data_IF_902762204500
#
_entry.id   IF_902762204500
#
_cell.length_a   1.000
_cell.length_b   1.000
_cell.length_c   1.000
_cell.angle_alpha   90.00
_cell.angle_beta   90.00
_cell.angle_gamma   90.00
#
_symmetry.space_group_name_H-M   'P 1'
#
loop_
_entity.id
_entity.type
_entity.pdbx_description
1 polymer ?
#
# COMPACT_ATOMS: atom_id res chain seq x y z
N UNK A 1 -1.53 -21.87 16.23
CA UNK A 1 -0.64 -23.02 16.02
C UNK A 1 -0.62 -23.13 14.52
N UNK A 2 -1.43 -23.00 13.53
CA UNK A 2 -1.05 -23.24 12.09
C UNK A 2 0.03 -22.00 11.21
N UNK A 3 -0.76 -20.71 11.60
CA UNK A 3 0.40 -19.26 11.33
C UNK A 3 1.26 -19.56 11.86
N UNK A 4 1.99 -19.90 13.38
CA UNK A 4 3.13 -19.72 13.99
C UNK A 4 4.31 -20.96 13.24
N UNK A 5 3.34 -22.06 12.80
CA UNK A 5 4.40 -23.33 12.19
C UNK A 5 4.89 -22.91 10.60
N UNK A 6 3.91 -22.49 10.14
CA UNK A 6 4.30 -21.84 8.82
C UNK A 6 5.27 -20.53 8.86
N UNK A 7 5.44 -19.68 9.92
CA UNK A 7 6.18 -18.47 9.79
C UNK A 7 7.68 -19.04 10.34
N UNK A 8 7.70 -20.02 10.78
CA UNK A 8 8.65 -20.77 11.50
C UNK A 8 9.65 -21.87 10.10
N UNK A 9 8.58 -22.12 8.99
CA UNK A 9 8.85 -22.94 8.03
C UNK A 9 9.51 -21.77 7.18
N UNK A 10 9.13 -20.70 6.93
CA UNK A 10 9.34 -20.05 6.14
C UNK A 10 10.37 -18.94 6.57
N UNK A 11 10.52 -17.86 7.73
CA UNK A 11 11.22 -17.49 8.31
C UNK A 11 11.96 -17.79 9.03
N UNK A 12 12.11 -18.88 9.64
CA UNK A 12 12.97 -19.31 11.12
C UNK A 12 12.63 -18.79 12.25
N UNK A 13 12.93 -19.37 13.35
CA UNK A 13 12.78 -18.92 14.76
C UNK A 13 12.58 -17.48 15.13
N UNK A 14 14.22 -17.49 14.31
CA UNK A 14 14.36 -15.75 15.00
C UNK A 14 13.66 -14.50 14.66
N UNK A 15 13.19 -14.72 13.70
CA UNK A 15 12.43 -14.23 12.56
C UNK A 15 10.99 -14.05 13.07
N UNK A 16 10.62 -15.39 13.43
CA UNK A 16 9.02 -15.17 13.82
C UNK A 16 8.86 -15.09 15.43
N UNK A 17 9.73 -15.22 15.66
CA UNK A 17 9.90 -14.27 17.45
C UNK A 17 9.61 -12.59 17.27
N UNK A 18 10.57 -11.98 16.66
CA UNK A 18 10.32 -10.47 16.16
C UNK A 18 9.13 -9.94 15.65
N UNK A 19 8.48 -10.91 14.87
CA UNK A 19 7.05 -11.22 14.06
C UNK A 19 6.14 -10.97 15.69
N UNK A 20 5.84 -12.12 16.19
CA UNK A 20 5.58 -12.21 17.20
C UNK A 20 5.49 -11.24 18.02
N UNK A 21 6.85 -10.98 18.89
CA UNK A 21 6.64 -9.69 19.62
C UNK A 21 6.00 -8.40 19.45
N UNK A 22 6.42 -8.13 17.53
CA UNK A 22 5.60 -7.19 17.23
C UNK A 22 4.74 -6.68 17.25
N UNK A 23 3.58 -7.71 16.99
CA UNK A 23 1.98 -8.09 16.64
C UNK A 23 1.54 -7.88 18.80
N UNK A 24 2.75 -8.09 19.25
CA UNK A 24 2.10 -7.44 21.07
C UNK A 24 2.28 -6.24 21.17
N UNK A 25 3.16 -5.87 20.58
CA UNK A 25 3.10 -3.69 21.02
C UNK A 25 2.61 -2.89 19.96
N UNK A 26 1.94 -2.07 21.42
CA UNK A 26 1.19 -0.76 20.32
C UNK A 26 2.44 0.08 19.75
N UNK A 27 1.89 0.57 18.52
CA UNK A 27 2.33 1.38 17.76
C UNK A 27 1.83 2.71 17.11
N UNK A 28 1.86 4.02 17.64
CA UNK A 28 1.67 5.03 17.29
C UNK A 28 0.82 4.80 15.46
N UNK A 29 -0.06 5.95 15.30
CA UNK A 29 -0.54 6.08 14.30
C UNK A 29 0.42 6.68 13.22
N UNK A 30 0.93 6.19 12.08
CA UNK A 30 1.63 6.77 11.12
C UNK A 30 0.72 7.22 10.12
N UNK A 31 1.39 8.65 9.43
CA UNK A 31 0.69 9.79 9.17
C UNK A 31 1.67 9.85 7.57
N UNK A 32 1.33 10.04 6.44
CA UNK A 32 1.85 10.85 5.44
C UNK A 32 1.32 12.24 5.56
N UNK A 33 2.86 13.59 5.49
CA UNK A 33 2.23 14.71 5.12
C UNK A 33 2.54 14.82 3.40
N UNK A 34 1.65 15.58 2.87
CA UNK A 34 1.23 15.85 1.78
C UNK A 34 1.99 17.14 1.45
N UNK A 35 3.54 16.67 0.75
CA UNK A 35 4.36 17.99 0.91
C UNK A 35 4.43 18.85 -0.27
N UNK A 36 4.32 18.42 -1.50
CA UNK A 36 3.47 18.68 -2.82
C UNK A 36 2.68 20.15 -2.50
N UNK A 37 1.85 20.48 -1.68
CA UNK A 37 0.83 21.31 -1.29
C UNK A 37 1.65 22.00 -0.22
N UNK A 38 1.93 21.59 0.99
CA UNK A 38 2.50 22.03 2.30
C UNK A 38 3.72 22.18 2.73
N UNK A 39 4.07 22.94 3.46
CA UNK A 39 5.95 22.76 4.22
C UNK A 39 5.18 21.76 5.00
N UNK A 40 6.21 20.80 5.59
CA UNK A 40 5.84 19.59 6.72
C UNK A 40 6.42 20.10 7.58
N UNK A 41 7.14 21.73 7.76
CA UNK A 41 7.31 21.79 8.79
C UNK A 41 6.10 22.90 9.19
N UNK A 42 5.07 23.42 8.75
CA UNK A 42 3.97 24.16 9.06
C UNK A 42 2.97 23.17 9.59
N UNK A 43 3.05 21.98 8.72
CA UNK A 43 2.06 20.46 9.67
C UNK A 43 2.50 20.01 10.63
N UNK A 44 3.61 19.75 10.88
CA UNK A 44 4.07 19.44 12.21
C UNK A 44 3.71 20.19 13.35
N UNK A 45 4.17 21.59 12.73
CA UNK A 45 3.86 22.51 13.69
C UNK A 45 2.05 22.70 14.45
N UNK A 46 1.19 22.53 13.06
CA UNK A 46 -0.16 22.81 13.33
C UNK A 46 -0.48 21.62 13.98
N UNK A 47 0.34 20.31 14.58
CA UNK A 47 0.04 19.28 15.81
C UNK A 47 0.38 19.03 16.28
N UNK A 48 1.54 19.72 16.51
CA UNK A 48 2.31 19.88 18.27
C UNK A 48 1.10 21.25 18.36
N UNK A 49 0.88 22.06 17.94
CA UNK A 49 0.00 23.59 18.67
C UNK A 49 -1.10 22.78 19.18
N UNK A 50 -1.86 21.45 18.88
CA UNK A 50 -2.99 20.50 19.38
C UNK A 50 -2.65 19.76 20.25
N UNK A 51 -1.37 19.71 20.85
CA UNK A 51 -0.71 19.10 21.89
C UNK A 51 -0.53 17.65 21.25
N UNK A 52 -0.45 16.99 19.79
CA UNK A 52 -0.07 16.03 19.14
C UNK A 52 1.41 15.89 19.38
N UNK A 53 1.94 14.36 19.95
CA UNK A 53 3.36 14.02 19.41
C UNK A 53 3.89 13.58 18.29
N UNK A 54 4.76 14.29 17.81
CA UNK A 54 4.93 14.14 16.63
C UNK A 54 6.49 13.64 16.40
N UNK A 55 6.83 12.01 15.77
CA UNK A 55 8.06 11.57 15.47
C UNK A 55 8.62 11.56 14.09
N UNK A 56 9.70 11.74 13.71
CA UNK A 56 9.65 11.20 12.43
C UNK A 56 9.33 9.13 12.29
N UNK A 57 8.94 9.13 11.16
CA UNK A 57 8.67 7.75 10.69
C UNK A 57 9.95 7.27 9.55
N UNK A 58 10.20 6.18 9.83
CA UNK A 58 11.31 5.15 9.34
C UNK A 58 11.32 5.33 8.12
N UNK A 59 12.55 5.50 6.95
CA UNK A 59 12.79 6.01 5.42
C UNK A 59 12.34 6.82 4.59
N UNK A 60 10.96 7.37 4.87
CA UNK A 60 10.89 8.25 3.89
C UNK A 60 10.83 9.75 5.29
N UNK A 61 11.02 10.61 4.05
CA UNK A 61 11.26 11.95 5.13
C UNK A 61 9.74 12.99 5.28
N UNK A 62 9.38 12.50 4.48
CA UNK A 62 7.52 12.97 4.74
C UNK A 62 6.41 12.06 5.89
N UNK A 63 6.91 11.09 6.31
CA UNK A 63 6.35 9.97 6.97
C UNK A 63 6.47 10.53 8.55
N UNK A 64 5.48 10.53 9.20
CA UNK A 64 5.25 10.62 10.78
C UNK A 64 4.81 9.51 11.18
N UNK A 65 5.13 9.40 12.45
CA UNK A 65 4.33 8.94 13.98
C UNK A 65 3.58 9.87 14.63
N UNK A 66 2.44 9.82 14.88
CA UNK A 66 1.92 10.36 15.51
C UNK A 66 1.20 9.91 17.06
N UNK A 67 0.95 10.40 18.71
CA UNK A 67 0.22 10.24 19.15
C UNK A 67 -0.33 11.12 20.02
N UNK A 68 -0.81 11.06 21.70
CA UNK A 68 -1.37 12.11 22.87
C UNK A 68 -2.47 12.87 22.06
N UNK A 69 -2.93 12.04 21.02
CA UNK A 69 -4.27 13.36 20.46
C UNK A 69 -5.54 11.80 20.81
N UNK A 70 -6.67 12.45 20.97
CA UNK A 70 -7.66 12.15 21.15
C UNK A 70 -8.47 11.58 19.91
N UNK A 71 -8.78 11.97 18.86
CA UNK A 71 -9.43 11.47 17.27
C UNK A 71 -8.95 12.33 16.81
N UNK A 72 -8.39 11.58 15.34
CA UNK A 72 -7.88 11.73 14.45
C UNK A 72 -8.64 12.95 13.48
N UNK A 73 -10.01 12.55 13.53
CA UNK A 73 -10.95 13.51 12.75
C UNK A 73 -11.12 15.11 13.34
N UNK A 74 -10.55 15.52 14.42
CA UNK A 74 -10.66 16.67 15.44
C UNK A 74 -9.25 17.55 15.20
N UNK A 75 -8.08 16.99 14.46
CA UNK A 75 -6.73 17.42 14.29
C UNK A 75 -6.93 18.35 13.07
N UNK A 76 -6.93 19.73 12.97
CA UNK A 76 -6.84 20.58 11.92
C UNK A 76 -5.93 20.10 10.40
N UNK A 77 -4.69 19.57 10.67
CA UNK A 77 -4.09 19.35 9.98
C UNK A 77 -4.54 17.92 8.70
N UNK A 78 -5.64 17.04 9.47
CA UNK A 78 -6.39 15.99 8.91
C UNK A 78 -7.48 16.48 8.42
N UNK A 79 -8.16 17.46 9.09
CA UNK A 79 -9.35 18.01 8.43
C UNK A 79 -9.30 19.22 6.82
N UNK A 80 -7.67 19.54 7.37
CA UNK A 80 -7.79 20.55 5.82
C UNK A 80 -7.04 19.60 4.82
N UNK A 81 -6.47 18.16 5.28
CA UNK A 81 -6.07 16.99 4.09
C UNK A 81 -4.64 17.27 4.00
N UNK A 82 -3.92 18.05 4.91
CA UNK A 82 -2.97 18.12 4.92
C UNK A 82 -1.58 16.87 5.03
N UNK A 83 -2.42 15.58 5.84
CA UNK A 83 -2.02 14.62 6.58
C UNK A 83 -2.98 13.52 5.92
N UNK A 84 -2.24 12.53 5.12
CA UNK A 84 -3.26 10.90 5.47
C UNK A 84 -2.71 10.24 5.54
N UNK A 85 -3.31 9.73 6.74
CA UNK A 85 -3.55 8.00 7.85
C UNK A 85 -2.79 6.98 6.43
N UNK A 86 -1.76 6.77 6.78
CA UNK A 86 -1.11 5.64 5.88
C UNK A 86 0.24 5.04 6.38
N UNK A 87 0.30 3.53 6.59
CA UNK A 87 1.44 3.14 6.81
C UNK A 87 2.88 3.25 5.80
N UNK A 88 4.41 3.43 6.58
CA UNK A 88 5.47 3.45 5.17
C UNK A 88 5.40 2.11 4.64
N UNK A 89 5.17 1.32 4.52
CA UNK A 89 5.08 0.34 3.68
C UNK A 89 4.27 0.24 3.05
N UNK A 90 2.77 1.11 3.10
CA UNK A 90 1.63 1.70 2.07
C UNK A 90 2.21 2.94 1.39
N UNK A 91 2.96 3.40 1.75
CA UNK A 91 4.05 4.99 0.82
C UNK A 91 4.73 4.05 -0.19
N UNK A 92 5.54 3.56 0.60
CA UNK A 92 6.37 2.72 -0.86
C UNK A 92 5.94 2.24 -1.86
N UNK A 93 4.55 2.00 -2.05
CA UNK A 93 3.75 1.68 -3.27
C UNK A 93 4.16 2.98 -4.28
N UNK A 94 3.90 3.86 -4.07
CA UNK A 94 3.70 5.24 -4.83
C UNK A 94 5.34 5.76 -5.16
N UNK A 95 6.46 5.45 -3.93
CA UNK A 95 7.89 5.59 -4.72
C UNK A 95 8.18 4.97 -5.17
N UNK A 96 8.10 3.42 -5.30
CA UNK A 96 8.48 2.43 -6.01
C UNK A 96 7.97 2.86 -7.63
N UNK A 97 6.35 3.09 -7.59
CA UNK A 97 5.87 3.17 -9.17
C UNK A 97 6.67 4.29 -9.64
N UNK A 98 6.37 5.68 -9.18
CA UNK A 98 7.36 6.59 -8.86
C UNK A 98 6.87 7.27 -10.51
N UNK A 99 5.10 7.89 -10.73
CA UNK A 99 4.73 7.92 -11.69
C UNK A 99 4.91 9.54 -12.44
N UNK A 100 4.63 9.76 -13.26
CA UNK A 100 5.34 10.84 -13.97
C UNK A 100 4.24 11.84 -14.16
N UNK A 101 4.30 13.36 -14.07
CA UNK A 101 3.19 14.43 -14.01
C UNK A 101 2.79 13.85 -16.01
N UNK A 102 1.75 13.62 -15.62
CA UNK A 102 0.40 13.77 -16.77
C UNK A 102 0.35 11.98 -17.02
N UNK A 103 0.74 11.77 -16.05
CA UNK A 103 0.40 9.93 -16.76
C UNK A 103 -0.50 9.75 -15.92
N UNK A 104 -1.17 8.31 -17.05
CA UNK A 104 -3.08 7.58 -16.69
C UNK A 104 -2.14 6.75 -15.24
N UNK A 105 -2.86 6.28 -14.09
CA UNK A 105 -2.75 5.54 -13.14
C UNK A 105 -4.27 4.67 -12.94
N UNK A 106 -3.83 3.63 -13.35
CA UNK A 106 -4.91 2.59 -12.61
C UNK A 106 -4.17 2.01 -11.07
N UNK A 107 -5.70 2.51 -10.17
CA UNK A 107 -5.29 1.55 -8.99
C UNK A 107 -6.63 0.68 -8.74
N UNK A 108 -6.21 -0.27 -8.80
CA UNK A 108 -7.48 -1.31 -9.57
C UNK A 108 -8.69 -1.55 -7.57
N UNK A 109 -7.86 -1.58 -6.51
CA UNK A 109 -8.53 -1.98 -5.07
C UNK A 109 -8.13 -1.23 -4.52
N UNK A 110 -8.32 0.30 -4.71
CA UNK A 110 -8.00 1.23 -3.90
C UNK A 110 -8.25 1.84 -2.85
N UNK A 111 -9.87 1.54 -2.19
CA UNK A 111 -10.30 1.63 -0.72
C UNK A 111 -9.43 0.65 0.03
N UNK A 112 -9.11 2.52 1.18
CA UNK A 112 -9.82 3.90 1.29
C UNK A 112 -9.29 4.76 0.51
N UNK A 113 -8.02 4.98 -0.63
CA UNK A 113 -7.72 5.61 -1.36
C UNK A 113 -6.02 6.19 -1.00
N UNK A 114 -5.75 5.94 -0.06
CA UNK A 114 -3.99 6.30 0.20
C UNK A 114 -3.03 5.96 -0.59
N UNK A 115 -2.97 5.12 -1.06
CA UNK A 115 -2.33 4.62 -2.24
C UNK A 115 -2.67 5.58 -3.63
N UNK A 116 -3.70 5.56 -3.98
CA UNK A 116 -4.58 6.87 -5.08
C UNK A 116 -4.40 8.25 -5.06
N UNK A 117 -4.16 8.49 -3.55
CA UNK A 117 -4.15 9.73 -3.47
C UNK A 117 -2.23 10.16 -3.72
N UNK A 118 -1.99 9.36 -2.73
CA UNK A 118 0.00 9.00 -2.69
C UNK A 118 0.42 9.85 -4.35
N UNK A 119 -0.44 8.78 -5.08
CA UNK A 119 0.13 8.57 -6.97
C UNK A 119 -0.41 10.04 -7.06
N UNK A 120 -1.44 10.89 -6.74
CA UNK A 120 -2.10 11.95 -7.65
C UNK A 120 -0.94 13.38 -7.06
N UNK A 121 -0.73 12.95 -5.47
CA UNK A 121 0.43 13.97 -4.72
C UNK A 121 1.66 13.51 -5.68
N UNK A 122 2.75 12.44 -5.91
CA UNK A 122 3.34 12.58 -6.71
C UNK A 122 3.57 13.17 -8.17
N UNK A 123 2.80 12.95 -8.79
CA UNK A 123 2.43 13.50 -10.11
C UNK A 123 1.78 15.23 -9.95
N UNK A 124 2.04 15.38 -8.77
CA UNK A 124 1.37 17.23 -8.24
C UNK A 124 0.49 17.66 -9.02
N UNK A 125 -0.65 16.61 -8.96
CA UNK A 125 -2.40 17.24 -9.44
C UNK A 125 -1.93 17.06 -11.08
N UNK A 126 -0.72 16.71 -11.66
CA UNK A 126 -1.09 16.22 -13.51
C UNK A 126 -1.74 15.25 -13.65
N UNK A 127 -1.83 14.74 -14.54
CA UNK A 127 -2.10 13.64 -15.25
C UNK A 127 -3.67 13.04 -14.06
N UNK A 128 -3.80 11.78 -14.46
CA UNK A 128 -5.38 11.26 -13.99
C UNK A 128 -5.02 9.92 -13.22
N UNK A 129 -5.24 9.89 -12.02
CA UNK A 129 -5.36 8.42 -11.67
C UNK A 129 -7.11 7.58 -11.02
N UNK A 130 -7.13 6.28 -11.91
CA UNK A 130 -8.59 5.91 -11.62
C UNK A 130 -8.37 4.65 -10.80
N UNK A 131 -9.13 5.55 -9.64
CA UNK A 131 -9.38 4.88 -7.99
C UNK A 131 -10.07 3.67 -8.49
N UNK A 132 -10.27 2.79 -8.30
CA UNK A 132 -11.58 1.91 -8.60
C UNK A 132 -11.95 0.67 -7.39
N UNK A 133 -13.01 0.34 -7.14
CA UNK A 133 -13.00 -0.98 -6.29
C UNK A 133 -14.56 -1.27 -5.88
N UNK A 134 -14.51 -2.60 -5.67
CA UNK A 134 -15.56 -3.81 -6.08
C UNK A 134 -17.22 -2.94 -5.76
N UNK A 135 -17.28 -1.78 -4.34
CA UNK A 135 -18.46 -1.55 -4.56
C UNK A 135 -18.68 0.08 -4.04
N UNK A 136 -19.72 0.54 -4.35
CA UNK A 136 -19.98 1.96 -3.82
C UNK A 136 -19.49 2.26 -2.38
N UNK A 137 -19.86 1.18 -1.01
CA UNK A 137 -19.50 1.58 -0.09
C UNK A 137 -17.78 2.27 0.15
N UNK A 138 -16.94 1.53 -0.63
CA UNK A 138 -15.55 1.83 -0.59
C UNK A 138 -15.06 2.75 -1.28
N UNK A 139 -16.12 3.00 -2.65
CA UNK A 139 -15.82 4.00 -3.61
C UNK A 139 -16.26 5.32 -2.93
N UNK A 140 -17.21 5.27 -1.89
CA UNK A 140 -17.86 6.48 -1.11
C UNK A 140 -16.52 7.18 -0.29
N UNK A 141 -15.79 6.17 0.55
CA UNK A 141 -14.30 5.99 0.70
C UNK A 141 -13.45 7.11 0.19
N UNK A 142 -13.34 6.33 -0.75
CA UNK A 142 -11.99 6.77 -1.70
C UNK A 142 -12.73 8.63 -2.17
N UNK A 143 -13.57 8.63 -2.08
CA UNK A 143 -14.32 10.01 -2.73
C UNK A 143 -14.36 10.98 -1.44
N UNK A 144 -14.79 10.33 -0.10
CA UNK A 144 -14.50 11.31 1.13
C UNK A 144 -13.08 11.75 1.14
N UNK A 145 -12.29 10.81 0.87
CA UNK A 145 -10.68 11.37 0.91
C UNK A 145 -10.44 12.33 -0.48
N UNK A 146 -11.08 11.72 -1.39
CA UNK A 146 -10.30 12.65 -2.55
C UNK A 146 -11.02 14.49 -2.22
N UNK A 147 -12.22 14.48 -1.33
CA UNK A 147 -12.70 15.67 -0.83
C UNK A 147 -12.31 16.47 0.06
N UNK A 148 -11.71 15.51 1.14
CA UNK A 148 -10.87 15.90 2.46
C UNK A 148 -10.01 16.53 1.90
N UNK A 149 -9.14 16.20 0.83
CA UNK A 149 -8.16 16.07 0.71
C UNK A 149 -7.57 17.27 -0.80
N UNK A 150 -8.96 17.39 -1.42
CA UNK A 150 -8.47 18.32 -2.98
C UNK A 150 -8.27 17.94 -3.56
N UNK A 151 -7.95 16.82 -3.67
CA UNK A 151 -7.26 15.88 -5.11
C UNK A 151 -7.84 15.49 -6.10
N UNK A 152 -7.50 17.03 -7.00
CA UNK A 152 -8.05 17.53 -8.36
C UNK A 152 -7.90 16.16 -9.61
N UNK A 153 -6.52 15.73 -9.42
CA UNK A 153 -6.38 14.81 -10.51
C UNK A 153 -6.64 13.04 -10.20
N UNK A 154 -7.70 12.57 -9.31
CA UNK A 154 -8.18 11.18 -8.69
C UNK A 154 -9.49 11.09 -8.70
N UNK A 155 -9.92 10.17 -9.53
CA UNK A 155 -11.17 9.85 -9.93
C UNK A 155 -11.87 8.44 -9.45
N UNK A 156 -12.82 8.56 -8.46
CA UNK A 156 -13.02 6.81 -8.19
C UNK A 156 -14.40 6.51 -8.77
N UNK A 157 -14.50 5.10 -9.13
CA UNK A 157 -15.78 4.37 -10.01
C UNK A 157 -15.71 3.13 -8.99
N UNK A 158 -16.40 2.62 -9.42
CA UNK A 158 -17.50 1.16 -9.00
C UNK A 158 -16.54 0.28 -10.04
N UNK A 159 -15.62 -0.58 -9.67
CA UNK A 159 -15.48 -1.56 -10.77
C UNK A 159 -14.70 -2.73 -10.08
N UNK A 160 -15.22 -4.08 -10.56
CA UNK A 160 -14.92 -5.03 -9.73
C UNK A 160 -13.50 -5.74 -10.27
N UNK A 161 -12.56 -6.04 -9.93
CA UNK A 161 -11.27 -6.18 -10.45
C UNK A 161 -11.13 -7.38 -10.95
N UNK A 162 -11.96 -8.34 -11.25
CA UNK A 162 -12.10 -9.45 -11.24
C UNK A 162 -12.55 -9.50 -12.92
N UNK A 163 -13.52 -8.06 -13.15
CA UNK A 163 -14.20 -8.17 -14.42
C UNK A 163 -13.36 -7.18 -15.60
N UNK A 164 -13.09 -7.48 -16.55
CA UNK A 164 -12.35 -7.23 -17.21
C UNK A 164 -12.91 -5.40 -18.07
N UNK A 165 -12.63 -4.30 -17.87
CA UNK A 165 -12.63 -3.40 -18.56
C UNK A 165 -12.24 -3.31 -20.03
N UNK A 166 -12.82 -2.92 -21.03
CA UNK A 166 -12.51 -3.47 -22.08
C UNK A 166 -11.87 -1.45 -22.66
N UNK A 167 -12.08 -0.35 -21.72
CA UNK A 167 -11.76 0.69 -22.58
C UNK A 167 -10.58 1.53 -21.74
N UNK A 168 -10.05 -0.12 -20.79
CA UNK A 168 -9.17 0.29 -20.39
C UNK A 168 -7.65 -0.61 -20.91
N UNK A 169 -7.90 -1.39 -21.53
CA UNK A 169 -6.70 -1.86 -22.05
C UNK A 169 -6.07 -1.28 -22.96
N UNK A 170 -4.57 -1.44 -22.34
CA UNK A 170 -3.38 -1.30 -22.46
C UNK A 170 -3.08 0.66 -22.85
N UNK A 171 -4.02 1.07 -21.40
CA UNK A 171 -4.36 2.30 -21.27
C UNK A 171 -3.36 3.04 -20.42
N UNK A 172 -2.77 2.25 -18.95
CA UNK A 172 -2.53 2.67 -18.37
C UNK A 172 -0.94 2.80 -18.22
N UNK A 173 0.03 3.86 -17.85
CA UNK A 173 0.95 4.31 -17.68
C UNK A 173 1.91 3.29 -16.88
N UNK A 174 0.90 3.27 -15.40
CA UNK A 174 1.13 2.59 -14.10
C UNK A 174 -0.19 2.09 -13.89
N UNK A 175 -0.24 0.62 -13.31
CA UNK A 175 -1.31 -0.21 -13.17
C UNK A 175 -0.82 -0.56 -11.08
N UNK A 176 -1.36 -0.31 -10.08
CA UNK A 176 -1.60 -0.52 -8.84
C UNK A 176 -2.46 -1.67 -8.75
N UNK A 177 -1.48 -2.94 -8.38
CA UNK A 177 -2.86 -4.40 -7.87
C UNK A 177 -2.12 -4.52 -6.35
N UNK A 178 -3.04 -3.61 -5.28
CA UNK A 178 -2.78 -3.77 -4.15
C UNK A 178 -4.03 -4.56 -3.61
N UNK A 179 -3.74 -5.70 -4.13
CA UNK A 179 -5.09 -6.94 -3.93
C UNK A 179 -5.23 -7.06 -2.59
N UNK A 180 -6.89 -7.93 -2.77
CA UNK A 180 -7.16 -8.62 -1.02
C UNK A 180 -6.23 -9.31 -1.12
N UNK A 181 -6.18 -9.47 0.06
CA UNK A 181 -4.92 -10.55 1.08
C UNK A 181 -5.48 -11.02 2.40
N UNK A 182 -4.81 -11.92 3.07
CA UNK A 182 -4.81 -12.54 4.48
C UNK A 182 -4.85 -11.86 5.12
N UNK A 183 -3.91 -10.35 4.96
CA UNK A 183 -3.65 -9.32 5.97
C UNK A 183 -2.95 -9.76 7.04
N UNK A 184 -1.68 -10.81 7.46
CA UNK A 184 -1.40 -11.50 7.93
C UNK A 184 0.02 -10.52 8.58
N UNK A 185 0.01 -9.35 7.68
CA UNK A 185 1.39 -8.36 8.22
C UNK A 185 0.95 -7.22 9.05
N UNK A 186 -0.69 -7.09 9.17
CA UNK A 186 -1.44 -6.76 9.73
C UNK A 186 -2.43 -7.03 11.29
N UNK A 187 -1.74 -8.36 11.94
CA UNK A 187 -2.44 -8.56 12.90
C UNK A 187 -2.49 -7.81 14.12
N UNK A 188 -1.23 -7.40 14.21
CA UNK A 188 -0.94 -6.39 15.59
C UNK A 188 -2.14 -5.18 15.31
N UNK A 189 -2.66 -4.70 13.89
CA UNK A 189 -3.83 -4.01 13.92
C UNK A 189 -4.80 -4.16 14.36
N UNK A 190 -5.21 -5.61 13.33
CA UNK A 190 -6.26 -6.30 13.31
C UNK A 190 -6.16 -7.59 13.96
N UNK A 191 -6.33 -8.12 14.91
CA UNK A 191 -6.05 -9.29 15.71
C UNK A 191 -7.36 -10.49 15.27
N UNK A 192 -8.05 -10.03 15.08
CA UNK A 192 -9.50 -10.72 14.20
C UNK A 192 -9.36 -11.60 13.19
N UNK A 193 -8.02 -10.65 12.31
CA UNK A 193 -7.67 -11.77 11.11
C UNK A 193 -6.98 -13.62 11.40
N UNK A 194 -6.31 -13.66 12.47
CA UNK A 194 -5.67 -15.04 12.90
C UNK A 194 -6.96 -15.90 12.66
N UNK A 195 -8.33 -15.39 13.20
CA UNK A 195 -9.40 -16.12 13.39
C UNK A 195 -10.25 -16.53 11.75
N UNK A 196 -9.82 -15.79 10.94
CA UNK A 196 -10.95 -15.51 9.86
C UNK A 196 -10.28 -16.40 8.34
N UNK A 197 -9.13 -16.54 8.10
CA UNK A 197 -8.55 -16.92 7.52
C UNK A 197 -8.09 -18.24 7.47
N UNK A 198 -8.32 -19.96 6.83
CA UNK A 198 -8.26 -21.14 6.51
C UNK A 198 -7.88 -21.50 5.52
N UNK A 199 -6.81 -22.22 5.58
CA UNK A 199 -6.27 -22.67 4.33
C UNK A 199 -6.91 -23.14 3.09
N UNK A 200 -8.65 -23.48 3.07
CA UNK A 200 -9.14 -23.57 2.10
C UNK A 200 -9.22 -21.51 1.77
N UNK A 201 -9.53 -20.99 2.72
CA UNK A 201 -9.83 -19.62 2.03
C UNK A 201 -8.78 -18.56 1.84
N UNK A 202 -7.30 -19.52 2.18
CA UNK A 202 -6.16 -19.14 1.30
C UNK A 202 -6.00 -19.32 -0.02
N UNK A 203 -6.20 -20.68 -0.19
CA UNK A 203 -6.62 -20.73 -1.54
C UNK A 203 -7.31 -20.30 -2.30
N UNK A 204 -8.55 -19.63 -1.97
CA UNK A 204 -9.90 -18.78 -2.99
C UNK A 204 -8.75 -17.47 -2.64
N UNK A 205 -8.32 -16.80 -2.15
CA UNK A 205 -7.73 -15.56 -1.68
C UNK A 205 -6.29 -15.69 -3.04
N UNK A 206 -5.64 -16.50 -3.38
CA UNK A 206 -4.56 -17.15 -4.31
C UNK A 206 -5.35 -16.50 -5.89
N UNK A 207 -6.42 -17.43 -5.90
CA UNK A 207 -7.59 -17.74 -6.88
C UNK A 207 -7.60 -15.97 -7.46
N UNK A 208 -8.29 -15.37 -6.43
CA UNK A 208 -9.01 -13.91 -6.83
C UNK A 208 -7.40 -13.18 -6.99
N UNK A 209 -6.47 -13.44 -5.91
CA UNK A 209 -5.63 -12.30 -6.67
C UNK A 209 -4.71 -12.53 -8.16
N UNK A 210 -4.58 -13.55 -8.54
CA UNK A 210 -4.23 -14.48 -10.16
C UNK A 210 -5.22 -13.88 -10.98
N UNK A 211 -6.37 -14.14 -10.64
CA UNK A 211 -7.26 -13.29 -11.36
C UNK A 211 -7.33 -11.71 -11.47
N UNK A 212 -7.30 -10.87 -10.42
CA UNK A 212 -6.74 -9.50 -10.58
C UNK A 212 -5.63 -9.48 -10.91
N UNK A 213 -4.66 -9.77 -11.17
CA UNK A 213 -3.14 -9.93 -11.68
C UNK A 213 -3.14 -9.66 -13.43
N UNK A 214 -4.07 -10.93 -13.91
CA UNK A 214 -4.60 -11.34 -14.78
C UNK A 214 -5.17 -9.87 -15.92
N UNK A 215 -6.25 -9.35 -15.22
CA UNK A 215 -6.85 -8.01 -15.77
C UNK A 215 -6.02 -6.82 -15.70
N UNK A 216 -5.39 -7.25 -14.52
CA UNK A 216 -3.94 -5.90 -14.43
C UNK A 216 -2.76 -5.90 -15.79
N UNK A 217 -2.56 -6.63 -16.40
CA UNK A 217 -1.57 -7.17 -17.37
C UNK A 217 -1.93 -6.48 -18.43
N UNK A 218 -3.16 -6.39 -18.74
CA UNK A 218 -4.11 -6.00 -19.92
C UNK A 218 -4.10 -4.70 -19.93
N UNK A 219 -4.34 -3.94 -18.67
CA UNK A 219 -4.13 -2.39 -18.90
C UNK A 219 -3.29 -1.74 -19.00
N UNK A 220 -2.00 -2.31 -18.23
CA UNK A 220 -0.74 -1.85 -18.87
C UNK A 220 -0.33 -1.89 -20.02
N UNK A 221 -0.22 -0.39 -20.73
CA UNK A 221 0.59 -0.05 -21.87
C UNK A 221 1.76 -0.68 -22.34
N UNK A 222 2.13 -0.59 -23.25
CA UNK A 222 3.42 -1.06 -23.67
C UNK A 222 4.66 -0.40 -23.09
N UNK A 223 5.72 -0.75 -21.92
CA UNK A 223 6.75 0.53 -21.43
C UNK A 223 6.30 0.62 -20.55
N UNK A 224 4.22 0.45 -19.78
CA UNK A 224 4.38 0.48 -18.44
C UNK A 224 4.80 0.00 -17.61
N UNK A 225 4.55 0.24 -16.28
CA UNK A 225 4.41 -0.48 -14.69
C UNK A 225 3.24 -1.12 -14.46
N UNK A 226 3.77 -2.50 -13.81
CA UNK A 226 2.48 -2.40 -12.80
C UNK A 226 3.09 -3.30 -11.41
N UNK A 227 2.27 -3.07 -10.31
CA UNK A 227 3.01 -2.39 -8.75
C UNK A 227 1.86 -3.51 -8.45
N UNK A 228 2.32 -4.56 -7.76
CA UNK A 228 1.26 -5.39 -7.16
C UNK A 228 1.81 -5.54 -5.92
N UNK A 229 1.49 -5.49 -4.92
CA UNK A 229 1.58 -5.37 -3.70
C UNK A 229 0.54 -5.83 -2.57
N UNK A 230 0.60 -6.36 -1.37
CA UNK A 230 -0.29 -6.81 -0.42
C UNK A 230 0.05 -7.04 0.80
N UNK A 231 -0.96 -6.72 1.78
CA UNK A 231 -0.32 -6.61 3.46
C UNK A 231 -0.37 -7.48 4.18
N UNK A 232 0.06 -8.95 3.19
CA UNK A 232 1.06 -9.65 4.16
C UNK A 232 1.93 -10.52 3.87
N UNK A 233 2.38 -11.65 4.80
CA UNK A 233 3.73 -12.21 5.00
C UNK A 233 3.57 -14.09 4.59
N UNK A 234 2.83 -14.05 3.56
CA UNK A 234 2.43 -15.51 2.87
C UNK A 234 3.02 -15.80 1.73
N UNK A 235 3.86 -16.52 2.10
CA UNK A 235 4.47 -16.55 0.42
C UNK A 235 3.90 -17.04 -1.08
N UNK A 236 2.60 -17.76 -0.29
CA UNK A 236 1.72 -18.29 -1.13
C UNK A 236 0.92 -16.98 -2.41
N UNK A 237 1.12 -15.40 -1.22
CA UNK A 237 0.30 -14.69 -1.72
C UNK A 237 1.34 -13.82 -2.36
N UNK A 238 2.34 -13.85 -1.99
CA UNK A 238 3.50 -13.13 -2.53
C UNK A 238 4.37 -13.42 -3.98
N UNK A 239 5.17 -14.21 -2.77
CA UNK A 239 6.18 -14.57 -4.12
C UNK A 239 6.37 -15.02 -5.05
N UNK A 240 5.41 -16.45 -4.52
CA UNK A 240 4.65 -17.64 -5.55
C UNK A 240 3.83 -17.05 -6.30
N UNK A 241 2.88 -15.69 -6.17
CA UNK A 241 2.13 -15.23 -6.58
C UNK A 241 2.62 -14.28 -8.19
N UNK A 242 4.00 -13.67 -7.62
CA UNK A 242 4.71 -13.23 -8.62
C UNK A 242 5.40 -14.33 -9.79
N UNK A 243 6.32 -15.03 -9.30
CA UNK A 243 6.67 -16.05 -10.12
C UNK A 243 5.91 -16.45 -10.84
N UNK A 244 4.55 -17.01 -10.56
CA UNK A 244 3.06 -17.33 -11.17
C UNK A 244 3.08 -16.26 -12.17
N UNK A 245 3.22 -15.04 -12.01
CA UNK A 245 2.81 -14.02 -13.06
C UNK A 245 3.88 -13.77 -14.15
N UNK A 246 4.91 -13.87 -14.05
CA UNK A 246 6.28 -13.76 -14.66
C UNK A 246 6.13 -14.83 -15.48
N UNK A 247 6.02 -16.31 -15.53
CA UNK A 247 5.81 -17.12 -15.96
C UNK A 247 4.37 -17.33 -17.11
N UNK A 248 3.73 -16.38 -16.58
CA UNK A 248 2.00 -16.58 -17.72
C UNK A 248 2.35 -15.14 -18.45
N UNK A 249 3.13 -14.57 -18.39
CA UNK A 249 3.29 -12.92 -18.86
C UNK A 249 4.05 -12.17 -18.90
N UNK A 250 4.26 -11.79 -20.37
CA UNK A 250 5.55 -10.78 -20.90
C UNK A 250 6.06 -9.81 -20.02
N UNK A 251 6.08 -10.05 -19.11
CA UNK A 251 6.63 -8.78 -17.87
C UNK A 251 7.72 -9.33 -17.37
N UNK A 252 9.15 -8.16 -17.10
CA UNK A 252 10.14 -8.96 -16.11
C UNK A 252 10.29 -7.97 -14.99
N UNK A 253 10.65 -8.16 -13.75
CA UNK A 253 10.96 -7.54 -12.67
C UNK A 253 12.06 -6.26 -13.17
N UNK A 254 11.90 -5.22 -12.07
CA UNK A 254 12.97 -3.83 -12.47
C UNK A 254 13.21 -3.65 -11.11
N UNK A 255 14.95 -3.59 -10.85
CA UNK A 255 14.97 -3.37 -9.52
C UNK A 255 14.30 -2.45 -9.00
N UNK A 256 14.10 -2.80 -7.87
CA UNK A 256 13.47 -0.99 -7.08
C UNK A 256 14.43 -0.20 -6.38
N UNK A 257 15.78 -0.55 -5.78
CA UNK A 257 16.93 0.31 -5.54
C UNK A 257 16.84 1.97 -6.09
N UNK A 258 16.73 2.08 -6.98
CA UNK A 258 16.44 3.69 -7.30
C UNK A 258 15.17 4.02 -6.85
N UNK A 259 14.23 3.74 -6.52
CA UNK A 259 13.35 4.08 -6.02
C UNK A 259 12.71 3.79 -3.94
N UNK A 260 14.10 3.51 -3.57
CA UNK A 260 14.06 2.77 -2.01
C UNK A 260 15.22 3.38 -1.25
N UNK A 261 15.05 3.96 -0.15
CA UNK A 261 15.80 4.73 0.80
C UNK A 261 16.79 3.33 1.43
N UNK A 262 18.55 3.23 1.10
CA UNK A 262 19.84 2.51 1.16
C UNK A 262 19.69 1.34 2.34
N UNK A 263 18.67 1.89 3.45
CA UNK A 263 18.32 0.84 4.58
C UNK A 263 17.81 -0.36 4.50
N UNK A 264 16.72 -0.32 3.34
CA UNK A 264 15.69 -0.95 2.08
C UNK A 264 16.57 -2.20 1.82
N UNK A 265 17.48 -1.66 1.21
CA UNK A 265 18.41 -2.38 -0.41
C UNK A 265 18.87 -3.80 0.52
N UNK A 266 18.92 -4.89 -0.61
CA UNK A 266 18.82 -6.37 -0.36
C UNK A 266 19.06 -6.87 -1.70
N UNK A 267 19.16 -8.14 -1.64
CA UNK A 267 19.08 -8.83 -2.69
C UNK A 267 17.94 -9.22 -3.55
N UNK A 268 16.82 -8.98 -3.40
CA UNK A 268 15.43 -9.04 -3.56
C UNK A 268 15.28 -7.83 -4.22
N UNK A 269 15.35 -6.72 -3.09
CA UNK A 269 15.00 -5.20 -4.15
C UNK A 269 15.59 -5.11 -5.13
N UNK A 270 17.10 -5.48 -5.33
CA UNK A 270 18.12 -5.48 -6.53
C UNK A 270 17.34 -6.51 -7.93
N UNK A 271 17.13 -7.62 -7.13
CA UNK A 271 15.88 -8.41 -7.90
C UNK A 271 14.63 -7.62 -8.74
N UNK A 272 14.20 -6.96 -8.03
CA UNK A 272 12.85 -6.19 -8.10
C UNK A 272 11.45 -6.13 -7.55
N UNK A 273 11.65 -6.89 -6.04
CA UNK A 273 10.90 -7.13 -5.02
C UNK A 273 11.07 -7.13 -3.47
N UNK A 274 10.15 -7.20 -2.39
CA UNK A 274 10.35 -6.68 -1.70
C UNK A 274 9.19 -7.12 -0.18
N UNK A 275 9.81 -7.88 0.55
CA UNK A 275 9.07 -8.16 1.48
C UNK A 275 9.35 -7.27 2.65
N UNK A 276 8.83 -7.15 3.25
CA UNK A 276 8.51 -6.66 4.74
C UNK A 276 7.83 -7.47 5.92
N UNK A 277 8.50 -7.31 7.05
CA UNK A 277 8.56 -8.06 8.16
C UNK A 277 8.01 -7.23 9.15
N UNK A 278 6.99 -7.35 10.21
CA UNK A 278 6.95 -6.74 11.60
C UNK A 278 8.08 -7.14 12.69
N UNK A 279 8.54 -6.56 13.55
CA UNK A 279 9.48 -6.62 14.09
C UNK A 279 11.30 -6.32 13.26
N UNK A 280 11.47 -6.94 12.26
CA UNK A 280 12.24 -6.92 11.63
C UNK A 280 12.38 -5.47 10.66
N UNK A 281 11.56 -4.77 9.77
CA UNK A 281 11.67 -3.45 9.90
C UNK A 281 10.14 -2.68 10.40
N UNK A 282 10.79 -1.73 10.64
CA UNK A 282 10.14 -0.62 11.49
C UNK A 282 8.49 -0.27 10.71
N UNK A 283 7.52 -1.22 10.23
CA UNK A 283 6.72 -0.64 9.51
C UNK A 283 5.81 -1.92 9.91
N UNK A 284 4.68 -1.98 9.05
CA UNK A 284 3.49 -3.14 9.03
C UNK A 284 4.28 -4.31 7.83
N UNK A 285 3.78 -5.69 8.00
CA UNK A 285 4.32 -6.61 7.36
C UNK A 285 3.68 -6.71 5.98
N UNK A 286 4.39 -6.33 4.67
CA UNK A 286 3.76 -5.59 3.33
C UNK A 286 4.69 -6.85 2.24
N UNK A 287 4.22 -6.67 1.32
CA UNK A 287 5.11 -6.96 0.19
C UNK A 287 4.90 -6.00 -1.20
#
# INVERSE_FOLDING_TARGET
EVLVTRWLEAYGEEITEKILADFLTEHPLTIRCRTYLNSKEEVIKSLESQGVHVAPAPYLPYAYSISEFNHILALDAFIKGKIVVQDVSSMLVAEVANPSRGDYVIDMCAAPGGKSLHMGDKMEGYGTVDARDVSQYKVNLIEENIQRTNSINVQARVQDATIFDQDSELLADVVIADVPCSGYGVIGKKPEIKYRVTPQKQDEIVILQRTILDRAANYVKPRGELIFSTCTIAKEENEENMMWFLQNYPFKLESLDPYLPEELHSETTALGYLQLLPGVHKTDGFF
#
